data_IF_831372234483
#
_entry.id   IF_831372234483
#
_cell.length_a   1.000
_cell.length_b   1.000
_cell.length_c   1.000
_cell.angle_alpha   90.00
_cell.angle_beta   90.00
_cell.angle_gamma   90.00
#
_symmetry.space_group_name_H-M   'P 1'
#
loop_
_entity.id
_entity.type
_entity.pdbx_description
1 polymer ?
#
# COMPACT_ATOMS: atom_id res chain seq x y z
N UNK A 1 -8.08 -7.83 8.80
CA UNK A 1 -9.06 -6.79 8.07
C UNK A 1 -8.61 -5.48 7.44
N UNK A 2 -9.15 -5.69 5.84
CA UNK A 2 -8.21 -4.87 5.08
C UNK A 2 -9.27 -3.42 5.26
N UNK A 3 -9.01 -2.37 5.23
CA UNK A 3 -9.30 -1.20 5.52
C UNK A 3 -9.48 -0.93 3.95
N UNK A 4 -10.44 -0.46 3.41
CA UNK A 4 -11.24 0.29 2.10
C UNK A 4 -11.33 1.79 1.87
N UNK A 5 -10.62 2.04 1.00
CA UNK A 5 -10.38 3.15 0.71
C UNK A 5 -11.24 4.26 0.63
N UNK A 6 -11.57 5.20 1.37
CA UNK A 6 -12.94 6.18 0.86
C UNK A 6 -13.27 6.31 -0.65
N UNK A 7 -12.33 6.78 -1.47
CA UNK A 7 -12.13 7.30 -2.82
C UNK A 7 -13.17 6.22 -3.74
N UNK A 8 -13.02 4.97 -2.98
CA UNK A 8 -13.95 3.59 -3.90
C UNK A 8 -15.18 3.30 -2.93
N UNK A 9 -15.36 4.27 -2.62
CA UNK A 9 -16.44 4.03 -1.82
C UNK A 9 -18.02 4.62 -3.01
N UNK A 10 -17.83 5.14 -3.43
CA UNK A 10 -18.73 5.66 -4.21
C UNK A 10 -19.19 4.76 -5.36
N UNK A 11 -18.13 4.17 -5.94
CA UNK A 11 -18.32 3.28 -6.97
C UNK A 11 -18.73 2.06 -6.42
N UNK A 12 -18.44 1.51 -5.38
CA UNK A 12 -18.56 0.27 -4.65
C UNK A 12 -20.77 0.70 -4.43
N UNK A 13 -21.02 1.70 -3.98
CA UNK A 13 -22.56 2.07 -3.66
C UNK A 13 -23.49 2.18 -5.04
N UNK A 14 -22.70 2.25 -5.96
CA UNK A 14 -23.51 2.38 -7.71
C UNK A 14 -23.46 0.86 -7.49
N UNK A 15 -22.42 0.25 -7.67
CA UNK A 15 -22.59 -1.36 -8.08
C UNK A 15 -23.11 -2.14 -7.29
N UNK A 16 -23.15 -2.15 -6.06
CA UNK A 16 -24.19 -2.59 -5.21
C UNK A 16 -25.52 -2.24 -5.68
N UNK A 17 -25.74 -1.06 -5.81
CA UNK A 17 -27.52 -0.94 -6.12
C UNK A 17 -27.73 -1.21 -8.22
N UNK A 18 -27.05 -1.31 -8.35
CA UNK A 18 -26.74 -1.59 -9.99
C UNK A 18 -26.78 -3.16 -10.60
N UNK A 19 -25.82 -3.90 -9.77
CA UNK A 19 -25.61 -5.08 -10.25
C UNK A 19 -25.74 -6.05 -9.07
N UNK A 20 -26.22 -6.05 -7.72
CA UNK A 20 -25.66 -6.99 -6.70
C UNK A 20 -27.20 -7.07 -6.67
N UNK A 21 -27.65 -8.94 -6.00
CA UNK A 21 -29.22 -9.33 -6.06
C UNK A 21 -28.96 -8.32 -4.37
N UNK A 22 -30.52 -8.41 -3.51
CA UNK A 22 -30.97 -8.22 -2.81
C UNK A 22 -30.87 -9.50 -2.09
N UNK A 23 -30.77 -10.65 -1.93
CA UNK A 23 -30.79 -11.81 -1.17
C UNK A 23 -29.37 -12.13 -0.55
N UNK A 24 -29.34 -12.54 1.14
CA UNK A 24 -28.45 -13.21 1.30
C UNK A 24 -27.42 -13.91 0.70
N UNK A 25 -26.22 -13.58 0.46
CA UNK A 25 -25.29 -14.00 -0.36
C UNK A 25 -25.36 -13.60 -1.37
N UNK A 26 -26.09 -13.04 -2.02
CA UNK A 26 -25.74 -12.62 -3.41
C UNK A 26 -24.40 -12.19 -3.67
N UNK A 27 -24.20 -12.33 -4.71
CA UNK A 27 -22.66 -12.29 -5.14
C UNK A 27 -22.15 -10.77 -5.80
N UNK A 28 -21.09 -10.07 -4.92
CA UNK A 28 -20.72 -8.66 -5.12
C UNK A 28 -20.38 -8.35 -6.87
N UNK A 29 -19.81 -9.71 -7.55
CA UNK A 29 -19.26 -9.86 -8.97
C UNK A 29 -20.24 -10.98 -9.73
N UNK A 30 -21.16 -11.15 -9.87
CA UNK A 30 -21.76 -12.27 -10.87
C UNK A 30 -20.76 -12.37 -11.90
N UNK A 31 -21.33 -13.82 -12.02
CA UNK A 31 -20.90 -13.30 -13.77
C UNK A 31 -21.80 -13.71 -14.78
N UNK A 32 -22.32 -13.72 -16.01
CA UNK A 32 -23.27 -13.56 -16.90
C UNK A 32 -24.46 -14.20 -16.11
N UNK A 33 -24.40 -15.47 -16.26
CA UNK A 33 -25.14 -16.65 -15.65
C UNK A 33 -25.53 -16.71 -13.99
N UNK A 34 -25.34 -15.46 -13.63
CA UNK A 34 -25.43 -15.42 -12.23
C UNK A 34 -24.07 -16.36 -10.78
N UNK A 35 -23.73 -17.12 -11.84
CA UNK A 35 -22.56 -18.00 -10.96
C UNK A 35 -21.40 -16.71 -10.65
N UNK A 36 -20.33 -17.39 -10.13
CA UNK A 36 -19.05 -16.41 -9.53
C UNK A 36 -18.24 -16.47 -11.13
N UNK A 37 -18.12 -14.67 -11.24
CA UNK A 37 -16.92 -14.99 -11.99
C UNK A 37 -15.74 -15.47 -12.57
N UNK A 38 -15.93 -16.10 -12.92
CA UNK A 38 -14.23 -17.13 -13.69
C UNK A 38 -13.15 -16.24 -14.21
N UNK A 39 -11.87 -16.62 -13.96
CA UNK A 39 -10.83 -16.00 -14.43
C UNK A 39 -10.24 -15.77 -15.92
N UNK A 40 -11.18 -17.33 -16.76
CA UNK A 40 -10.87 -17.57 -18.01
C UNK A 40 -11.66 -16.61 -18.87
N UNK A 41 -12.83 -15.63 -18.07
CA UNK A 41 -13.91 -14.95 -19.04
C UNK A 41 -13.30 -13.50 -18.25
N UNK A 42 -13.04 -13.03 -17.43
CA UNK A 42 -12.76 -12.18 -16.67
C UNK A 42 -12.28 -10.96 -17.90
N UNK A 43 -11.37 -10.87 -18.80
CA UNK A 43 -11.00 -10.02 -19.89
C UNK A 43 -11.83 -9.81 -20.77
N UNK A 44 -12.78 -10.94 -21.23
CA UNK A 44 -14.04 -10.60 -22.26
C UNK A 44 -15.27 -9.65 -21.16
N UNK A 45 -15.30 -10.53 -19.83
CA UNK A 45 -16.63 -9.72 -19.30
C UNK A 45 -16.51 -8.43 -19.02
N UNK A 46 -15.00 -7.76 -18.58
CA UNK A 46 -14.72 -6.61 -18.05
C UNK A 46 -14.30 -5.52 -19.31
N UNK A 47 -14.18 -6.24 -20.50
CA UNK A 47 -13.22 -5.56 -21.78
C UNK A 47 -12.43 -4.58 -21.30
N UNK A 48 -11.26 -6.20 -20.88
CA UNK A 48 -10.09 -5.16 -20.49
C UNK A 48 -8.91 -4.73 -20.68
N UNK A 49 -9.15 -5.54 -22.30
CA UNK A 49 -7.88 -5.45 -23.52
C UNK A 49 -8.84 -3.78 -24.11
N UNK A 50 -9.52 -3.70 -24.69
CA UNK A 50 -9.79 -2.56 -24.74
C UNK A 50 -10.16 -1.02 -23.84
N UNK A 51 -10.46 -1.72 -22.45
CA UNK A 51 -10.75 -0.46 -21.35
C UNK A 51 -8.95 0.48 -21.08
N UNK A 52 -8.01 -0.55 -21.02
CA UNK A 52 -6.70 -0.16 -21.14
C UNK A 52 -5.96 0.67 -22.26
N UNK A 53 -6.48 -0.24 -23.73
CA UNK A 53 -6.20 0.73 -24.60
C UNK A 53 -7.05 2.07 -24.66
N UNK A 54 -8.21 2.49 -24.46
CA UNK A 54 -8.75 3.41 -24.06
C UNK A 54 -7.96 4.61 -23.26
N UNK A 55 -7.36 4.32 -21.94
CA UNK A 55 -6.94 4.72 -21.56
C UNK A 55 -5.42 5.01 -21.57
N UNK A 56 -5.10 4.75 -22.73
CA UNK A 56 -3.57 5.00 -23.34
C UNK A 56 -2.44 4.18 -22.54
N UNK A 57 -3.03 3.09 -21.95
CA UNK A 57 -1.99 1.70 -20.78
C UNK A 57 -1.99 0.68 -21.86
N UNK A 58 -2.30 0.64 -23.45
CA UNK A 58 -2.06 -0.88 -24.13
C UNK A 58 -1.03 -1.87 -23.59
N UNK A 59 -1.76 -3.43 -23.61
CA UNK A 59 -0.76 -4.51 -22.59
C UNK A 59 -0.83 -4.44 -21.41
N UNK A 60 -1.31 -3.71 -20.64
CA UNK A 60 -1.27 -3.61 -18.97
C UNK A 60 -2.51 -4.87 -18.71
N UNK A 61 -1.97 -5.76 -17.91
CA UNK A 61 -2.88 -6.98 -17.27
C UNK A 61 -3.52 -6.42 -16.02
N UNK A 62 -4.56 -7.35 -16.12
CA UNK A 62 -5.38 -7.16 -14.98
C UNK A 62 -4.36 -7.11 -13.11
N UNK A 63 -3.58 -8.18 -13.33
CA UNK A 63 -2.77 -8.59 -12.13
C UNK A 63 -1.89 -7.10 -11.76
N UNK A 64 -1.42 -6.20 -12.82
CA UNK A 64 -0.40 -5.54 -12.60
C UNK A 64 -1.15 -4.69 -11.33
N UNK A 65 -2.53 -4.46 -11.70
CA UNK A 65 -2.81 -3.27 -10.49
C UNK A 65 -2.77 -3.47 -9.63
N UNK A 66 -2.72 -5.20 -9.00
CA UNK A 66 -1.99 -5.95 -7.57
C UNK A 66 -0.88 -5.67 -7.33
N UNK A 67 0.30 -4.88 -8.32
CA UNK A 67 1.80 -5.01 -8.26
C UNK A 67 1.42 -3.75 -7.78
N UNK A 68 0.86 -2.62 -8.67
CA UNK A 68 0.69 -1.19 -8.40
C UNK A 68 -0.06 -0.95 -6.98
N UNK A 69 -0.85 -1.87 -6.59
CA UNK A 69 -1.56 -1.83 -5.33
C UNK A 69 -0.83 -2.12 -4.20
N UNK A 70 -0.07 -3.47 -4.40
CA UNK A 70 1.54 -3.60 -3.25
C UNK A 70 2.25 -2.10 -2.90
N UNK A 71 2.99 -1.86 -3.79
CA UNK A 71 4.26 -0.43 -4.09
C UNK A 71 3.21 0.36 -3.44
N UNK A 72 2.51 1.18 -3.48
CA UNK A 72 1.44 2.18 -3.18
C UNK A 72 1.46 2.00 -1.78
N UNK A 73 1.10 0.95 -1.06
CA UNK A 73 1.32 -0.12 0.46
C UNK A 73 2.39 -0.15 1.12
N UNK A 74 3.11 -0.67 0.13
CA UNK A 74 4.60 -0.50 0.42
C UNK A 74 4.88 0.62 0.89
N UNK A 75 4.79 1.72 0.05
CA UNK A 75 4.87 3.24 -0.03
C UNK A 75 4.72 4.10 1.32
N UNK A 76 3.48 3.98 1.83
CA UNK A 76 3.05 4.17 3.26
C UNK A 76 3.53 4.04 4.46
N UNK A 77 5.22 4.06 3.97
CA UNK A 77 6.06 2.98 5.09
C UNK A 77 4.64 1.79 6.24
N UNK A 78 3.79 1.63 6.12
CA UNK A 78 3.69 0.14 6.56
C UNK A 78 4.39 -0.45 6.91
N UNK A 79 4.78 -0.98 8.09
CA UNK A 79 5.41 -2.46 8.62
C UNK A 79 5.54 -2.98 7.81
N UNK A 80 6.22 -4.63 7.90
CA UNK A 80 6.30 -5.56 7.17
C UNK A 80 4.78 -6.58 7.68
N UNK A 81 4.33 -6.56 8.59
CA UNK A 81 2.93 -7.23 9.37
C UNK A 81 2.00 -6.63 8.72
N UNK A 82 2.09 -5.13 8.64
CA UNK A 82 0.47 -4.78 8.39
C UNK A 82 0.80 -4.62 6.37
N UNK A 83 1.94 -4.81 6.19
CA UNK A 83 1.92 -4.83 4.67
C UNK A 83 1.68 -6.79 4.23
N UNK A 84 2.17 -7.30 4.60
CA UNK A 84 1.22 -8.89 5.04
C UNK A 84 0.36 -9.01 4.91
N UNK A 85 -0.56 -8.71 6.13
CA UNK A 85 -1.86 -8.08 6.35
C UNK A 85 -2.94 -8.21 5.07
N UNK A 86 -2.24 -6.85 4.43
CA UNK A 86 -3.20 -6.18 3.35
C UNK A 86 -2.65 -7.24 2.58
N UNK A 87 -1.70 -7.54 1.97
CA UNK A 87 -0.77 -8.32 0.65
C UNK A 87 -2.13 -9.65 0.76
N UNK A 88 -1.93 -10.19 1.88
CA UNK A 88 -2.58 -11.86 2.21
C UNK A 88 -1.20 -12.23 2.36
N UNK A 89 -1.57 -13.57 3.39
CA UNK A 89 0.07 -13.65 4.34
C UNK A 89 0.23 -15.05 3.60
N UNK A 90 0.11 -14.95 2.41
CA UNK A 90 0.77 -16.78 1.78
C UNK A 90 1.80 -16.24 1.09
N UNK A 91 2.44 -14.84 1.31
CA UNK A 91 4.07 -14.33 0.25
C UNK A 91 4.85 -13.23 0.97
N UNK A 92 5.54 -14.09 2.06
CA UNK A 92 6.45 -13.03 2.56
C UNK A 92 7.47 -12.76 1.42
N UNK A 93 7.79 -13.30 0.77
CA UNK A 93 9.06 -13.20 -0.06
C UNK A 93 8.50 -11.82 -1.23
N UNK A 94 7.05 -11.59 -1.16
CA UNK A 94 6.57 -10.38 -2.52
C UNK A 94 6.51 -9.32 -1.41
N UNK A 95 6.06 -9.19 0.04
CA UNK A 95 6.10 -8.43 0.94
C UNK A 95 7.88 -7.71 1.64
N UNK A 96 8.32 -8.43 1.31
CA UNK A 96 10.13 -8.24 1.26
C UNK A 96 9.94 -7.73 -0.15
N UNK A 97 9.90 -8.06 -1.11
CA UNK A 97 10.60 -7.42 -2.63
C UNK A 97 9.77 -5.92 -2.70
N UNK A 98 8.72 -5.50 -2.49
CA UNK A 98 8.18 -4.29 -2.25
C UNK A 98 8.29 -3.33 -1.46
N UNK A 99 9.04 -4.01 -0.22
CA UNK A 99 9.58 -3.04 0.75
C UNK A 99 10.64 -2.81 0.65
N UNK A 100 11.43 -3.42 -0.25
CA UNK A 100 12.99 -3.15 -0.23
C UNK A 100 12.94 -1.90 -1.57
N UNK A 101 11.77 -2.29 -2.52
CA UNK A 101 11.99 -1.44 -3.70
C UNK A 101 11.40 0.56 -3.26
N UNK A 102 10.91 0.64 -2.41
CA UNK A 102 10.34 1.34 -1.78
C UNK A 102 11.51 2.40 -1.07
N UNK A 103 12.63 1.33 -0.66
CA UNK A 103 13.76 1.60 0.24
C UNK A 103 15.00 2.79 -0.67
N UNK A 104 14.38 4.12 -0.93
CA UNK A 104 14.82 5.11 -0.89
C UNK A 104 15.11 5.75 1.05
N UNK A 105 13.79 4.75 1.62
CA UNK A 105 14.33 4.79 3.22
C UNK A 105 15.35 4.89 3.99
N UNK A 106 16.76 4.51 3.36
CA UNK A 106 17.56 4.82 4.13
C UNK A 106 18.06 6.33 4.23
N UNK A 107 17.53 6.89 3.46
CA UNK A 107 17.39 8.66 3.57
C UNK A 107 16.56 8.55 4.66
N UNK A 108 15.04 8.22 4.60
CA UNK A 108 14.53 8.62 6.27
C UNK A 108 14.96 8.34 7.20
N UNK A 109 15.13 6.78 7.31
CA UNK A 109 16.27 6.59 8.28
C UNK A 109 17.56 6.86 8.95
N UNK A 110 18.51 7.47 7.89
CA UNK A 110 19.53 8.30 8.13
C UNK A 110 18.67 9.72 8.59
N UNK A 111 18.01 10.28 7.85
CA UNK A 111 17.68 11.52 8.65
C UNK A 111 16.94 11.31 9.56
N UNK A 112 16.08 10.78 10.04
CA UNK A 112 15.66 10.26 11.94
C UNK A 112 17.06 9.95 12.86
N UNK A 113 18.21 9.51 12.15
CA UNK A 113 19.52 9.17 12.81
C UNK A 113 20.21 10.54 13.33
N UNK A 114 20.12 11.32 12.33
CA UNK A 114 20.68 13.12 12.44
C UNK A 114 20.31 13.69 13.23
N UNK A 115 18.44 13.53 12.91
CA UNK A 115 18.04 14.46 14.45
C UNK A 115 18.10 14.04 15.41
N UNK A 116 18.30 12.46 15.53
CA UNK A 116 18.68 12.15 17.02
C UNK A 116 19.94 12.34 17.44
N UNK A 117 21.03 12.19 16.84
CA UNK A 117 22.67 12.68 17.11
C UNK A 117 22.14 14.57 17.18
N UNK A 118 21.98 15.40 16.50
CA UNK A 118 21.91 17.01 16.63
C UNK A 118 21.32 17.61 17.71
N UNK A 119 20.37 16.51 17.86
CA UNK A 119 19.39 16.62 19.58
C UNK A 119 20.46 16.58 21.08
N UNK A 120 21.00 15.16 20.53
CA UNK A 120 22.25 14.71 21.89
C UNK A 120 22.97 16.53 21.85
N UNK A 121 23.51 16.67 20.59
CA UNK A 121 24.63 17.82 20.67
C UNK A 121 24.19 19.06 21.27
N UNK A 122 22.99 19.19 20.75
CA UNK A 122 22.78 20.73 20.89
C UNK A 122 22.03 20.63 22.98
N UNK A 123 22.04 19.39 23.39
CA UNK A 123 21.90 19.16 25.10
C UNK A 123 23.17 19.55 25.66
N UNK A 124 24.64 19.26 25.27
CA UNK A 124 25.63 19.28 26.06
C UNK A 124 26.62 20.53 25.66
N UNK A 125 25.68 21.46 24.95
CA UNK A 125 26.41 22.90 24.89
C UNK A 125 25.59 24.04 26.11
N UNK A 126 24.69 23.65 26.35
CA UNK A 126 23.81 24.47 27.62
C UNK A 126 24.23 23.74 29.15
N UNK A 127 25.50 23.60 29.20
CA UNK A 127 26.19 22.96 30.61
C UNK A 127 27.71 23.49 30.78
N UNK A 128 27.20 24.30 31.41
CA UNK A 128 28.57 25.01 32.41
C UNK A 128 29.87 25.34 32.49
N UNK A 129 29.70 26.87 31.68
CA UNK A 129 31.29 27.52 32.19
C UNK A 129 31.28 27.89 33.56
N UNK A 130 32.52 26.98 34.64
CA UNK A 130 32.79 27.12 35.59
C UNK A 130 34.00 26.44 35.98
N UNK A 131 35.33 27.59 36.14
CA UNK A 131 36.22 27.65 37.07
C UNK A 131 37.14 26.24 37.03
N UNK A 132 38.40 27.08 36.76
CA UNK A 132 39.63 25.97 36.90
C UNK A 132 40.06 26.35 38.13
N UNK A 133 40.21 25.68 39.31
CA UNK A 133 41.06 25.90 40.56
C UNK A 133 42.56 25.44 40.56
N UNK A 134 42.91 26.45 41.65
CA UNK A 134 44.86 26.38 41.16
C UNK A 134 44.90 25.13 42.65
N UNK A 135 46.07 24.25 42.04
CA UNK A 135 46.75 23.40 42.87
C UNK A 135 47.66 24.45 43.98
N UNK A 136 47.58 23.67 45.10
CA UNK A 136 48.45 23.85 46.40
C UNK A 136 48.88 22.52 46.79
#
# INVERSE_FOLDING_TARGET
MVGIPQAIIPALREHLNTYVGNEPGALLFPGAKGGPLRRSGFNTRTRWVDVVRDVGMPGQHFHDLRHTGNMLAAESGAGLKDLMARMGHDNVRAAMIYQHAVRGADKAITDAIDRHIGRADDEDDEGSAGVLAPVS
#
